data_IF_397972186768
#
_entry.id   IF_397972186768
#
_cell.length_a   1.000
_cell.length_b   1.000
_cell.length_c   1.000
_cell.angle_alpha   90.00
_cell.angle_beta   90.00
_cell.angle_gamma   90.00
#
_symmetry.space_group_name_H-M   'P 1'
#
loop_
_entity.id
_entity.type
_entity.pdbx_description
1 polymer ?
#
# COMPACT_ATOMS: atom_id res chain seq x y z
N UNK A 1 -5.69 20.52 16.95
CA UNK A 1 -5.92 19.56 16.73
C UNK A 1 -7.02 20.19 15.46
N UNK A 2 -6.50 20.16 14.63
CA UNK A 2 -7.52 20.87 13.47
C UNK A 2 -7.25 20.70 11.60
N UNK A 3 -5.36 20.42 11.69
CA UNK A 3 -4.89 20.44 10.06
C UNK A 3 -5.66 18.95 9.55
N UNK A 4 -5.68 17.92 10.46
CA UNK A 4 -6.30 16.81 10.08
C UNK A 4 -7.17 16.15 9.55
N UNK A 5 -8.19 17.69 9.77
CA UNK A 5 -9.88 17.30 9.57
C UNK A 5 -10.04 18.65 8.46
N UNK A 6 -8.71 18.61 7.66
CA UNK A 6 -8.46 19.17 5.83
C UNK A 6 -8.73 18.26 5.09
N UNK A 7 -9.77 17.39 4.50
CA UNK A 7 -9.85 16.77 3.48
C UNK A 7 -8.72 15.92 2.67
N UNK A 8 -7.92 17.40 1.78
CA UNK A 8 -6.97 16.21 1.17
C UNK A 8 -5.70 15.91 2.38
N UNK A 9 -5.27 16.60 3.71
CA UNK A 9 -4.32 15.72 4.33
C UNK A 9 -4.45 14.65 4.74
N UNK A 10 -5.88 14.29 5.40
CA UNK A 10 -6.46 13.09 5.78
C UNK A 10 -6.29 11.86 4.24
N UNK A 11 -6.97 12.28 3.46
CA UNK A 11 -6.89 11.75 2.04
C UNK A 11 -5.16 11.34 1.65
N UNK A 12 -4.44 12.35 1.88
CA UNK A 12 -3.36 11.87 1.86
C UNK A 12 -2.76 10.33 2.75
N UNK A 13 -2.71 10.67 3.97
CA UNK A 13 -2.65 9.94 4.97
C UNK A 13 -3.23 8.47 4.82
N UNK A 14 -4.94 8.72 4.56
CA UNK A 14 -5.56 7.59 4.89
C UNK A 14 -4.94 6.37 3.30
N UNK A 15 -4.52 7.07 1.93
CA UNK A 15 -3.60 6.57 0.79
C UNK A 15 -2.71 5.94 1.10
N UNK A 16 -1.71 6.76 1.70
CA UNK A 16 -0.07 6.08 2.58
C UNK A 16 -0.33 4.84 3.36
N UNK A 17 -1.62 5.08 4.25
CA UNK A 17 -1.80 3.61 4.71
C UNK A 17 -2.15 2.63 3.62
N UNK A 18 -3.33 2.62 2.82
CA UNK A 18 -3.56 1.68 1.74
C UNK A 18 -2.58 0.85 0.83
N UNK A 19 -1.88 2.15 0.57
CA UNK A 19 -0.57 1.59 -0.44
C UNK A 19 0.19 0.71 0.62
N UNK A 20 0.46 1.20 1.86
CA UNK A 20 1.46 0.29 2.60
C UNK A 20 1.29 -1.24 2.72
N UNK A 21 -0.54 -1.07 3.10
CA UNK A 21 -0.71 -2.07 3.61
C UNK A 21 -1.05 -3.29 2.62
N UNK A 22 -1.68 -2.68 0.89
CA UNK A 22 -1.90 -3.55 0.22
C UNK A 22 -0.05 -4.19 -0.64
N UNK A 23 0.20 -3.52 -0.10
CA UNK A 23 1.78 -3.58 -1.41
C UNK A 23 2.09 -4.92 0.27
N UNK A 24 2.01 -4.98 1.62
CA UNK A 24 2.40 -5.74 2.32
C UNK A 24 1.58 -7.03 2.18
N UNK A 25 0.52 -7.00 1.61
CA UNK A 25 -0.39 -8.46 1.42
C UNK A 25 0.28 -8.58 0.16
N UNK A 26 0.51 -8.32 -0.89
CA UNK A 26 0.96 -8.74 -2.38
C UNK A 26 2.50 -9.45 -2.17
N UNK A 27 3.16 -8.92 -1.48
CA UNK A 27 4.85 -9.06 -1.14
C UNK A 27 4.62 -10.52 -0.30
N UNK A 28 3.79 -10.66 0.76
CA UNK A 28 3.88 -11.35 1.72
C UNK A 28 2.85 -12.81 1.82
N UNK A 29 2.42 -12.68 0.53
CA UNK A 29 1.25 -13.92 0.36
C UNK A 29 1.92 -15.08 0.19
N UNK A 30 3.09 -15.47 0.28
CA UNK A 30 3.99 -16.77 -0.21
C UNK A 30 4.15 -17.23 1.33
N UNK A 31 4.32 -16.11 2.21
CA UNK A 31 4.80 -16.74 3.67
C UNK A 31 3.49 -16.77 4.03
N UNK A 32 2.04 -16.14 4.26
CA UNK A 32 1.39 -15.85 4.84
C UNK A 32 0.31 -17.64 4.35
N UNK A 33 0.55 -17.89 3.61
CA UNK A 33 0.21 -18.78 3.07
C UNK A 33 0.68 -20.42 3.65
N UNK A 34 1.98 -19.85 3.92
CA UNK A 34 2.68 -20.82 4.43
C UNK A 34 2.26 -21.30 6.13
N UNK A 35 2.31 -20.14 6.45
CA UNK A 35 1.90 -19.36 8.15
C UNK A 35 0.33 -19.77 8.14
N UNK A 36 -0.74 -19.94 7.22
CA UNK A 36 -1.67 -20.40 7.32
C UNK A 36 -2.39 -19.42 8.01
N UNK A 37 -2.13 -17.91 7.74
CA UNK A 37 -2.76 -16.67 7.73
C UNK A 37 -3.47 -16.18 6.78
N UNK A 38 -5.00 -16.09 7.41
CA UNK A 38 -6.46 -15.75 6.54
C UNK A 38 -6.32 -14.48 6.17
N UNK A 39 -5.58 -13.36 7.07
CA UNK A 39 -5.63 -11.83 7.18
C UNK A 39 -4.62 -11.35 6.15
N UNK A 40 -4.83 -11.19 4.69
CA UNK A 40 -4.39 -11.08 3.19
C UNK A 40 -5.19 -10.56 2.39
N UNK A 41 -5.14 -9.33 1.94
CA UNK A 41 -6.46 -8.81 0.99
C UNK A 41 -6.27 -9.65 -0.25
N UNK A 42 -5.23 -10.57 -0.83
CA UNK A 42 -5.17 -11.34 -2.46
C UNK A 42 -5.89 -12.61 -1.70
N UNK A 43 -5.85 -13.11 -0.37
CA UNK A 43 -6.33 -14.47 -0.31
C UNK A 43 -8.03 -14.02 0.23
N UNK A 44 -8.23 -12.75 0.73
CA UNK A 44 -9.87 -12.30 0.31
C UNK A 44 -10.37 -12.36 -0.82
N UNK A 45 -9.86 -11.59 -2.08
CA UNK A 45 -9.90 -11.36 -3.39
C UNK A 45 -10.05 -12.58 -4.11
N UNK A 46 -9.37 -13.72 -4.07
CA UNK A 46 -9.36 -15.23 -4.75
C UNK A 46 -10.71 -16.03 -4.26
N UNK A 47 -10.55 -15.35 -3.05
CA UNK A 47 -11.89 -16.38 -2.30
C UNK A 47 -13.53 -15.80 -2.70
N UNK A 48 -13.89 -14.66 -3.02
CA UNK A 48 -14.25 -13.38 -3.30
C UNK A 48 -15.17 -13.08 -4.41
N UNK A 49 -13.78 -13.61 -4.82
CA UNK A 49 -13.78 -13.29 -6.85
C UNK A 49 -14.37 -15.08 -7.29
N UNK A 50 -13.64 -15.94 -6.86
CA UNK A 50 -13.64 -17.16 -7.08
C UNK A 50 -12.86 -17.70 -8.26
N UNK A 51 -11.50 -16.73 -8.07
CA UNK A 51 -10.80 -16.76 -9.15
C UNK A 51 -9.21 -17.70 -8.70
N UNK A 52 -8.65 -17.47 -9.71
CA UNK A 52 -7.03 -18.06 -9.35
C UNK A 52 -6.07 -16.84 -8.84
N UNK A 53 -4.88 -17.13 -7.95
CA UNK A 53 -4.27 -16.27 -7.63
C UNK A 53 -4.29 -15.48 -7.97
N UNK A 54 -2.97 -15.28 -9.53
CA UNK A 54 -2.65 -14.42 -10.43
C UNK A 54 -3.95 -13.38 -10.41
N UNK A 55 -4.73 -13.59 -10.95
CA UNK A 55 -6.08 -12.69 -11.13
C UNK A 55 -6.24 -12.28 -9.46
N UNK A 56 -5.89 -12.49 -8.39
CA UNK A 56 -6.41 -11.93 -7.41
C UNK A 56 -4.99 -11.02 -7.03
N UNK A 57 -4.28 -11.69 -7.00
CA UNK A 57 -2.83 -10.62 -7.22
C UNK A 57 -3.07 -9.31 -7.96
N UNK A 58 -3.39 -9.71 -9.38
CA UNK A 58 -3.59 -8.35 -10.12
C UNK A 58 -4.46 -7.76 -9.63
N UNK A 59 -6.24 -7.87 -9.18
CA UNK A 59 -6.76 -7.05 -8.54
C UNK A 59 -6.04 -6.24 -7.54
N UNK A 60 -5.63 -6.75 -6.59
CA UNK A 60 -5.10 -6.20 -5.38
C UNK A 60 -3.42 -4.92 -6.18
N UNK A 61 -2.71 -5.42 -7.09
CA UNK A 61 -2.21 -4.62 -7.46
C UNK A 61 -2.93 -3.04 -8.30
N UNK A 62 -4.12 -3.72 -9.06
CA UNK A 62 -5.00 -2.44 -9.35
C UNK A 62 -5.46 -1.71 -8.35
N UNK A 63 -5.77 -2.23 -7.19
CA UNK A 63 -6.09 -1.21 -5.60
C UNK A 63 -4.79 -0.74 -5.49
N UNK A 64 -3.85 -1.23 -5.22
CA UNK A 64 -2.68 -0.20 -5.01
C UNK A 64 -2.25 0.79 -5.87
N UNK A 65 -2.49 0.90 -7.60
CA UNK A 65 -2.02 1.30 -8.08
C UNK A 65 -3.32 2.49 -7.84
N UNK A 66 -4.66 2.42 -7.45
CA UNK A 66 -5.56 3.43 -7.03
C UNK A 66 -5.06 4.28 -6.08
N UNK A 67 -4.58 3.44 -4.94
CA UNK A 67 -4.25 4.03 -3.52
C UNK A 67 -3.62 5.31 -4.39
N UNK A 68 -2.03 5.17 -4.98
CA UNK A 68 -1.32 5.58 -5.36
C UNK A 68 -1.92 7.14 -6.31
N UNK A 69 -2.66 6.78 -7.19
CA UNK A 69 -3.56 8.17 -8.05
C UNK A 69 -4.48 8.69 -6.52
N UNK A 70 -5.15 8.08 -6.03
CA UNK A 70 -6.17 8.86 -4.51
C UNK A 70 -4.67 10.04 -3.90
N UNK A 71 -3.35 9.56 -3.91
CA UNK A 71 -2.64 9.77 -3.06
C UNK A 71 -2.14 10.95 -3.74
N UNK A 72 -1.89 10.87 -5.19
CA UNK A 72 -1.48 12.10 -5.98
C UNK A 72 -2.46 13.13 -6.23
N UNK A 73 -4.17 12.90 -5.98
CA UNK A 73 -4.89 13.42 -6.44
C UNK A 73 -5.24 14.64 -5.33
N UNK A 74 -4.90 13.62 -4.15
CA UNK A 74 -5.00 14.41 -2.74
C UNK A 74 -3.94 15.80 -2.24
N UNK A 75 -2.66 15.22 -2.86
CA UNK A 75 -1.45 16.35 -2.89
C UNK A 75 -2.02 18.00 -3.80
N UNK A 76 -2.49 17.39 -5.01
CA UNK A 76 -2.62 18.32 -5.53
C UNK A 76 -3.89 19.15 -5.13
N UNK A 77 -4.74 18.39 -4.46
CA UNK A 77 -5.54 19.57 -3.82
C UNK A 77 -5.70 19.92 -2.78
N UNK A 78 -4.12 19.96 -2.18
CA UNK A 78 -3.60 21.28 -1.32
C UNK A 78 -3.46 22.74 -1.72
N UNK A 79 -4.30 23.31 -0.97
CA UNK A 79 -4.21 24.81 -0.87
C UNK A 79 -3.10 25.41 -0.13
N UNK A 80 -2.48 26.13 -0.06
CA UNK A 80 -1.76 26.98 0.65
C UNK A 80 -2.71 27.78 1.91
N UNK A 81 -2.32 27.83 3.07
CA UNK A 81 -3.03 28.53 4.05
C UNK A 81 -2.69 29.92 4.05
N UNK A 82 -1.59 30.36 3.54
CA UNK A 82 -1.13 31.69 3.45
C UNK A 82 -0.41 32.00 4.76
N UNK A 83 -0.10 30.96 5.92
CA UNK A 83 0.52 31.16 6.81
C UNK A 83 2.08 30.04 6.38
N UNK A 84 2.97 30.90 6.15
CA UNK A 84 4.64 30.37 5.82
C UNK A 84 4.61 28.72 6.84
N UNK A 85 4.72 28.95 8.33
CA UNK A 85 4.87 28.01 9.38
C UNK A 85 4.43 26.69 9.57
N UNK A 86 2.84 27.26 8.87
CA UNK A 86 2.17 25.92 8.45
C UNK A 86 1.95 25.06 7.05
N UNK A 87 2.31 26.29 6.33
CA UNK A 87 2.04 25.46 5.13
C UNK A 87 3.81 24.59 4.98
N UNK A 88 4.98 25.17 5.44
CA UNK A 88 5.55 24.38 5.53
C UNK A 88 6.05 23.30 6.22
N UNK A 89 5.19 23.29 7.31
CA UNK A 89 4.92 22.53 8.62
C UNK A 89 4.18 21.50 7.60
N UNK A 90 3.54 21.82 6.76
CA UNK A 90 2.55 20.82 6.05
C UNK A 90 3.50 20.01 5.18
N UNK A 91 4.29 20.92 4.06
CA UNK A 91 5.20 20.14 2.83
C UNK A 91 6.40 19.37 3.71
N UNK A 92 6.16 19.41 5.08
CA UNK A 92 7.33 18.55 5.48
C UNK A 92 6.43 16.92 5.99
N UNK A 93 5.37 17.24 6.49
CA UNK A 93 4.07 16.26 6.03
C UNK A 93 4.37 15.39 5.02
N UNK A 94 4.12 16.08 4.10
CA UNK A 94 4.00 15.26 2.95
C UNK A 94 5.02 14.58 2.32
N UNK A 95 5.91 15.26 2.55
CA UNK A 95 7.63 14.55 2.27
C UNK A 95 7.63 13.75 2.84
N UNK A 96 7.19 13.44 4.27
CA UNK A 96 7.49 12.30 5.36
C UNK A 96 6.65 11.04 4.42
N UNK A 97 5.27 11.67 4.43
CA UNK A 97 4.89 10.35 3.45
C UNK A 97 5.18 9.81 2.25
N UNK A 98 5.55 10.47 1.61
CA UNK A 98 6.16 10.13 0.45
C UNK A 98 7.41 9.35 0.33
N UNK A 99 8.14 9.55 1.57
CA UNK A 99 9.06 8.34 2.35
C UNK A 99 9.16 7.47 2.53
N UNK A 100 7.78 7.52 3.75
CA UNK A 100 7.24 6.13 3.90
C UNK A 100 7.00 5.37 2.50
N UNK A 101 6.41 5.72 1.46
CA UNK A 101 5.89 5.43 0.33
C UNK A 101 7.30 4.56 -0.22
N UNK A 102 8.20 5.65 -0.52
CA UNK A 102 9.18 5.19 -1.25
C UNK A 102 9.92 4.25 -0.20
N UNK A 103 10.18 4.34 0.97
CA UNK A 103 11.18 3.44 2.02
C UNK A 103 10.67 1.89 1.68
N UNK A 104 8.93 1.72 1.33
CA UNK A 104 8.45 0.25 1.31
C UNK A 104 9.13 -0.91 0.23
N UNK A 105 9.28 0.12 -0.46
CA UNK A 105 9.83 -0.58 -1.70
C UNK A 105 11.53 -1.14 -1.31
N UNK A 106 11.83 -0.63 -0.44
CA UNK A 106 13.53 -0.78 0.37
C UNK A 106 13.23 -2.03 1.11
N UNK A 107 12.17 -1.72 1.77
CA UNK A 107 11.92 -2.59 2.80
C UNK A 107 11.64 -3.87 2.13
N UNK A 108 10.88 -4.35 1.33
CA UNK A 108 10.49 -5.72 0.64
C UNK A 108 11.95 -5.93 -0.47
N UNK A 109 12.59 -5.21 -0.75
CA UNK A 109 13.67 -6.02 -1.75
C UNK A 109 14.75 -6.49 -0.20
N UNK A 110 14.84 -5.42 0.65
CA UNK A 110 16.18 -6.17 1.80
C UNK A 110 16.19 -6.88 2.50
N UNK A 111 14.47 -6.90 2.90
CA UNK A 111 14.59 -7.60 4.21
C UNK A 111 13.78 -9.12 3.94
N UNK A 112 14.76 -10.02 4.62
CA UNK A 112 14.72 -11.46 4.83
C UNK A 112 13.31 -11.55 5.33
N UNK A 113 12.73 -11.12 5.63
CA UNK A 113 11.10 -11.18 6.47
C UNK A 113 9.85 -11.90 4.92
N UNK A 114 10.41 -11.67 3.92
CA UNK A 114 9.68 -11.27 2.91
C UNK A 114 10.22 -12.62 1.85
N UNK A 115 11.74 -13.06 2.56
CA UNK A 115 12.54 -14.04 1.80
C UNK A 115 13.72 -13.18 0.81
N UNK A 116 14.78 -14.07 0.63
CA UNK A 116 15.64 -13.19 -0.22
C UNK A 116 15.25 -14.05 -1.86
N UNK A 117 14.01 -13.33 -2.23
CA UNK A 117 13.21 -13.97 -3.15
C UNK A 117 12.23 -13.22 -3.35
N UNK A 118 12.79 -12.46 -4.69
CA UNK A 118 12.38 -11.49 -5.34
C UNK A 118 11.12 -11.99 -6.88
N UNK A 119 11.05 -13.21 -6.19
CA UNK A 119 9.69 -14.28 -7.11
C UNK A 119 9.25 -15.12 -6.64
N UNK A 120 7.64 -14.55 -6.69
CA UNK A 120 6.74 -14.83 -5.89
C UNK A 120 6.74 -16.47 -6.74
N UNK A 121 7.31 -18.00 -6.06
CA UNK A 121 7.00 -18.99 -6.39
C UNK A 121 6.20 -19.61 -5.59
N UNK A 122 4.20 -18.94 -5.83
CA UNK A 122 3.50 -20.04 -5.93
C UNK A 122 3.29 -21.29 -6.91
N UNK A 123 3.53 -22.50 -5.60
CA UNK A 123 3.40 -23.68 -6.73
C UNK A 123 1.89 -23.64 -6.56
N UNK A 124 1.62 -23.36 -7.90
CA UNK A 124 0.52 -23.49 -8.52
C UNK A 124 -0.17 -24.93 -8.59
N UNK A 125 0.40 -25.64 -8.37
CA UNK A 125 0.11 -27.51 -8.28
C UNK A 125 -0.67 -28.00 -7.08
N UNK A 126 -1.16 -26.95 -6.35
CA UNK A 126 -1.89 -27.62 -4.64
C UNK A 126 -3.50 -27.59 -5.44
N UNK A 127 -4.05 -26.86 -6.68
CA UNK A 127 -5.53 -27.18 -6.40
C UNK A 127 -5.13 -28.64 -7.35
N UNK A 128 -5.68 -30.03 -6.00
CA UNK A 128 -6.46 -30.98 -6.84
C UNK A 128 -7.62 -31.42 -5.92
#
# INVERSE_FOLDING_TARGET
MEMRAQTPIRELYDATIKINWIMNDIVSIAKELKDNCTTNLVIVLKQELNCDWQTAIDEAVKMHKGAIEEFLIAEKLLVKTGDHKIDDTVAKYIQLLKDINCSQFHLYDENPRYGNSGVVNIDLNEEK
#
